data_IF_463916785966
#
_entry.id   IF_463916785966
#
_cell.length_a   1.000
_cell.length_b   1.000
_cell.length_c   1.000
_cell.angle_alpha   90.00
_cell.angle_beta   90.00
_cell.angle_gamma   90.00
#
_symmetry.space_group_name_H-M   'P 1'
#
loop_
_entity.id
_entity.type
_entity.pdbx_description
1 polymer ?
#
# COMPACT_ATOMS: atom_id res chain seq x y z
N UNK A 1 -23.41 79.29 -14.23
CA UNK A 1 -22.39 79.27 -13.12
C UNK A 1 -22.67 77.72 -12.74
N UNK A 2 -21.77 77.28 -11.85
CA UNK A 2 -21.96 75.63 -11.44
C UNK A 2 -22.87 75.26 -10.34
N UNK A 3 -23.48 74.01 -10.84
CA UNK A 3 -23.95 73.19 -10.41
C UNK A 3 -22.57 72.63 -9.38
N UNK A 4 -22.91 72.65 -8.19
CA UNK A 4 -22.16 71.21 -7.32
C UNK A 4 -22.99 70.15 -6.81
N UNK A 5 -22.89 69.00 -7.45
CA UNK A 5 -23.61 68.06 -6.86
C UNK A 5 -22.76 67.17 -5.70
N UNK A 6 -23.35 67.15 -4.35
CA UNK A 6 -23.03 66.72 -3.07
C UNK A 6 -22.61 65.29 -3.42
N UNK A 7 -21.95 64.00 -3.81
CA UNK A 7 -22.22 62.95 -3.60
C UNK A 7 -21.63 62.14 -2.33
N UNK A 8 -22.03 62.09 -1.65
CA UNK A 8 -22.03 60.98 -0.95
C UNK A 8 -21.22 59.26 -0.70
N UNK A 9 -20.00 59.56 -0.48
CA UNK A 9 -19.72 58.15 -0.83
C UNK A 9 -19.75 57.25 0.48
N UNK A 10 -20.62 56.96 0.56
CA UNK A 10 -20.57 55.48 1.74
C UNK A 10 -19.94 54.33 1.23
N UNK A 11 -18.54 54.59 2.24
CA UNK A 11 -17.77 53.29 1.95
C UNK A 11 -18.09 52.64 2.86
N UNK A 12 -18.98 51.51 2.75
CA UNK A 12 -19.80 49.98 3.71
C UNK A 12 -18.05 48.82 3.18
N UNK A 13 -17.57 49.23 4.38
CA UNK A 13 -16.18 47.84 5.28
C UNK A 13 -17.11 46.65 5.00
N UNK A 14 -17.14 45.69 3.67
CA UNK A 14 -17.35 44.31 3.91
C UNK A 14 -16.04 43.82 4.39
N UNK A 15 -16.21 43.79 5.89
CA UNK A 15 -15.04 42.57 6.43
C UNK A 15 -15.66 41.49 5.79
N UNK A 16 -14.89 40.73 4.42
CA UNK A 16 -15.45 39.51 4.60
C UNK A 16 -14.33 38.72 5.93
N UNK A 17 -15.20 38.18 6.50
CA UNK A 17 -14.82 37.23 7.43
C UNK A 17 -14.39 36.24 6.08
N UNK A 18 -13.42 35.28 5.84
CA UNK A 18 -13.18 34.07 5.52
C UNK A 18 -13.21 33.46 6.07
N UNK A 19 -14.36 32.42 6.36
CA UNK A 19 -14.65 31.47 7.27
C UNK A 19 -13.59 30.61 6.03
N UNK A 20 -12.43 30.44 6.63
CA UNK A 20 -11.40 29.16 6.33
C UNK A 20 -12.40 27.77 6.69
N UNK A 21 -12.77 27.29 5.12
CA UNK A 21 -13.32 26.07 5.32
C UNK A 21 -12.20 25.03 5.94
N UNK A 22 -12.14 24.73 6.66
CA UNK A 22 -11.14 23.50 6.90
C UNK A 22 -11.00 22.27 6.44
N UNK A 23 -10.35 21.84 5.66
CA UNK A 23 -10.60 20.57 5.09
C UNK A 23 -10.94 19.61 6.51
N UNK A 24 -11.79 18.44 6.04
CA UNK A 24 -12.08 17.51 6.96
C UNK A 24 -10.71 16.42 6.72
N UNK A 25 -10.06 16.07 7.82
CA UNK A 25 -9.13 15.16 8.14
C UNK A 25 -9.53 13.44 8.12
N UNK A 26 -9.30 13.18 7.54
CA UNK A 26 -9.87 11.63 7.65
C UNK A 26 -8.62 10.73 8.00
N UNK A 27 -8.50 9.65 9.07
CA UNK A 27 -7.89 8.92 9.23
C UNK A 27 -7.83 7.77 8.74
N UNK A 28 -6.79 6.94 8.22
CA UNK A 28 -6.71 5.58 7.49
C UNK A 28 -6.11 4.51 8.36
N UNK A 29 -7.45 3.54 8.60
CA UNK A 29 -7.10 2.26 9.94
C UNK A 29 -6.33 1.58 8.78
N UNK A 30 -5.08 1.44 9.26
CA UNK A 30 -3.92 0.19 8.99
C UNK A 30 -4.53 -0.93 9.05
N UNK A 31 -5.42 -1.62 9.93
CA UNK A 31 -6.14 -3.11 9.76
C UNK A 31 -6.61 -3.33 8.56
N UNK A 32 -7.70 -2.52 8.51
CA UNK A 32 -8.67 -2.84 7.19
C UNK A 32 -8.99 -1.83 6.20
N UNK A 33 -8.15 -0.46 6.15
CA UNK A 33 -8.06 0.32 4.84
C UNK A 33 -7.29 0.25 4.05
N UNK A 34 -5.93 -0.92 4.26
CA UNK A 34 -5.03 -0.74 3.87
C UNK A 34 -4.54 -2.56 2.99
N UNK A 35 -3.63 -2.31 1.87
CA UNK A 35 -3.62 -4.01 1.37
C UNK A 35 -1.91 -3.72 1.14
N UNK A 36 -1.26 -5.13 2.27
CA UNK A 36 -0.03 -6.06 2.49
C UNK A 36 0.38 -6.11 1.57
N UNK A 37 1.40 -6.43 0.52
CA UNK A 37 2.25 -6.81 0.16
C UNK A 37 3.70 -7.29 0.02
N UNK A 38 4.36 -8.54 -0.09
CA UNK A 38 3.67 -9.58 -0.50
C UNK A 38 2.83 -10.28 0.16
N UNK A 39 2.99 -10.66 1.69
CA UNK A 39 2.06 -10.71 2.55
C UNK A 39 1.72 -9.73 3.64
N UNK A 40 0.94 -10.02 4.43
CA UNK A 40 0.31 -9.27 5.44
C UNK A 40 0.96 -9.80 6.82
N UNK A 41 1.85 -11.15 6.36
CA UNK A 41 2.25 -11.32 7.68
C UNK A 41 3.89 -10.89 7.85
N UNK A 42 4.72 -9.97 6.99
CA UNK A 42 5.63 -9.51 6.89
C UNK A 42 5.28 -7.92 7.81
N UNK A 43 4.00 -7.72 7.70
CA UNK A 43 3.77 -6.52 8.89
C UNK A 43 3.30 -6.67 10.24
N UNK A 44 3.90 -6.56 11.29
CA UNK A 44 3.72 -6.79 12.80
C UNK A 44 3.19 -5.05 13.14
N UNK A 45 2.28 -5.32 14.50
CA UNK A 45 1.66 -4.03 15.10
C UNK A 45 2.07 -4.28 16.27
N UNK A 46 2.18 -3.04 16.65
CA UNK A 46 2.35 -2.89 18.78
C UNK A 46 1.56 -2.03 18.81
N UNK A 47 1.16 -1.40 20.01
CA UNK A 47 0.62 -0.53 20.73
C UNK A 47 1.44 0.13 21.51
N UNK A 48 2.67 -0.11 22.09
CA UNK A 48 3.70 0.56 23.01
C UNK A 48 4.86 0.86 22.38
N UNK A 49 4.47 2.09 20.85
CA UNK A 49 5.21 2.32 20.24
C UNK A 49 5.77 3.44 21.05
N UNK A 50 7.60 3.55 20.78
CA UNK A 50 7.86 5.42 21.19
C UNK A 50 7.11 6.78 21.06
N UNK A 51 6.33 6.34 20.07
CA UNK A 51 5.92 7.50 19.89
C UNK A 51 4.25 7.76 20.58
N UNK A 52 3.64 6.74 21.60
CA UNK A 52 2.89 6.50 21.96
C UNK A 52 1.04 6.10 21.23
N UNK A 53 1.38 6.25 20.27
CA UNK A 53 0.58 5.59 19.15
C UNK A 53 0.80 3.90 18.62
N UNK A 54 0.08 3.27 18.35
CA UNK A 54 -0.14 2.00 17.46
C UNK A 54 0.91 2.51 16.40
N UNK A 55 1.59 1.08 16.43
CA UNK A 55 3.19 1.53 15.16
C UNK A 55 2.79 0.27 14.07
N UNK A 56 3.07 0.03 12.65
CA UNK A 56 3.16 -0.86 12.29
C UNK A 56 4.27 -0.56 11.32
N UNK A 57 5.17 -2.25 11.58
CA UNK A 57 6.27 -2.16 10.77
C UNK A 57 6.61 -3.50 10.61
N UNK A 58 7.02 -3.06 9.13
CA UNK A 58 8.26 -4.33 8.99
C UNK A 58 9.89 -4.01 8.64
N UNK A 59 10.64 -5.04 9.13
CA UNK A 59 11.78 -5.29 8.10
C UNK A 59 11.95 -6.18 6.96
N UNK A 60 11.46 -6.39 6.61
CA UNK A 60 10.91 -7.35 5.64
C UNK A 60 11.43 -6.32 4.03
N UNK A 61 12.67 -6.95 2.96
CA UNK A 61 13.09 -4.95 2.17
C UNK A 61 12.22 -6.12 0.82
N UNK A 62 11.49 -4.86 0.51
CA UNK A 62 10.32 -4.67 -0.55
C UNK A 62 8.53 -5.04 -0.20
N UNK A 63 9.08 -5.14 1.01
CA UNK A 63 7.52 -5.06 1.86
C UNK A 63 6.30 -3.67 1.10
N UNK A 64 5.29 -4.29 1.29
CA UNK A 64 4.80 -3.04 0.48
C UNK A 64 3.20 -2.46 1.25
N UNK A 65 2.68 -1.17 1.80
CA UNK A 65 1.29 -0.72 1.82
C UNK A 65 0.46 0.00 0.91
N UNK A 66 -0.22 -0.28 0.23
CA UNK A 66 -1.07 -0.03 -0.54
C UNK A 66 -2.30 0.44 -0.21
N UNK A 67 -2.47 2.49 -0.11
CA UNK A 67 -3.76 2.27 0.21
C UNK A 67 -4.61 3.91 -0.75
N UNK A 68 -5.71 3.23 -0.74
CA UNK A 68 -6.61 3.83 -1.78
C UNK A 68 -7.25 4.86 -0.86
N UNK A 69 -7.56 6.35 -1.19
CA UNK A 69 -8.64 7.38 -0.63
C UNK A 69 -8.78 8.48 -1.74
N UNK A 70 -10.12 8.90 -1.17
CA UNK A 70 -10.73 10.22 -1.66
C UNK A 70 -10.14 11.61 -1.08
N UNK A 71 -9.86 12.60 -1.88
CA UNK A 71 -9.24 13.55 -1.07
C UNK A 71 -8.57 14.26 -2.25
N UNK A 72 -7.50 15.51 -1.57
CA UNK A 72 -6.83 16.64 -2.08
C UNK A 72 -5.10 16.77 -1.48
N UNK A 73 -4.80 15.93 -0.40
CA UNK A 73 -4.14 15.49 -0.09
C UNK A 73 -3.75 14.33 0.81
N UNK A 74 -2.83 14.20 1.32
CA UNK A 74 -2.27 13.02 2.38
C UNK A 74 -1.04 13.42 2.87
N UNK A 75 -0.96 13.10 4.20
CA UNK A 75 0.13 13.21 5.33
C UNK A 75 0.43 11.72 5.65
N UNK A 76 1.68 11.29 5.70
CA UNK A 76 2.25 9.95 6.39
C UNK A 76 3.20 10.52 7.57
N UNK A 77 2.98 9.64 8.37
CA UNK A 77 3.21 9.90 9.79
C UNK A 77 4.27 8.92 10.64
N UNK A 78 5.24 8.70 11.38
CA UNK A 78 5.86 7.71 11.86
C UNK A 78 7.11 7.60 12.39
N UNK A 79 8.07 6.54 12.88
CA UNK A 79 8.90 6.48 13.87
C UNK A 79 10.55 6.92 13.06
N UNK A 80 11.19 7.46 13.04
CA UNK A 80 12.43 7.65 12.62
C UNK A 80 13.55 6.95 13.49
N UNK A 81 14.70 5.70 13.05
CA UNK A 81 15.87 5.85 14.41
C UNK A 81 16.93 5.04 13.31
N UNK A 82 17.90 4.63 14.19
CA UNK A 82 18.86 4.50 13.72
C UNK A 82 18.68 2.65 12.73
N UNK A 83 17.46 2.08 12.77
CA UNK A 83 17.53 1.14 12.15
C UNK A 83 16.17 1.28 10.93
N UNK A 84 16.16 2.83 10.53
CA UNK A 84 14.90 2.69 9.80
C UNK A 84 15.51 3.04 8.42
N UNK A 85 14.72 2.71 7.35
CA UNK A 85 15.44 2.28 5.95
C UNK A 85 14.89 3.16 5.25
N UNK A 86 15.23 2.97 4.01
CA UNK A 86 14.87 4.13 2.37
C UNK A 86 13.34 3.73 2.61
N UNK A 87 12.39 4.67 2.08
CA UNK A 87 11.18 4.58 1.97
C UNK A 87 10.56 4.69 0.48
N UNK A 88 10.18 3.79 -0.91
CA UNK A 88 10.18 4.71 -1.80
C UNK A 88 8.28 4.73 -1.76
N UNK A 89 8.18 5.88 -2.32
CA UNK A 89 6.82 6.59 -2.39
C UNK A 89 6.00 6.37 -3.88
N UNK A 90 4.88 6.51 -4.13
CA UNK A 90 4.33 6.46 -5.47
C UNK A 90 3.16 6.32 -5.11
N UNK A 91 2.52 7.59 -6.03
CA UNK A 91 1.31 8.74 -5.88
C UNK A 91 0.65 8.04 -7.26
N UNK A 92 -0.15 7.05 -7.42
CA UNK A 92 -1.34 7.35 -8.66
C UNK A 92 -0.13 7.08 -9.79
N UNK A 93 -0.33 7.56 -10.86
CA UNK A 93 0.57 7.49 -12.59
C UNK A 93 1.98 8.42 -12.03
N UNK A 94 2.29 9.27 -11.19
CA UNK A 94 3.85 10.23 -10.67
C UNK A 94 4.90 9.32 -10.58
N UNK A 95 6.21 10.18 -11.11
CA UNK A 95 7.12 9.49 -10.99
C UNK A 95 7.52 9.15 -9.64
N UNK A 96 8.50 8.24 -9.10
CA UNK A 96 8.50 7.08 -7.79
C UNK A 96 9.29 8.25 -7.37
N UNK A 97 9.75 8.47 -5.52
CA UNK A 97 10.57 9.22 -5.02
C UNK A 97 10.82 8.17 -4.27
N UNK A 98 12.52 8.64 -3.30
CA UNK A 98 12.62 8.17 -2.00
C UNK A 98 13.25 9.25 -1.11
N UNK A 99 12.00 8.38 0.16
CA UNK A 99 12.95 8.92 1.61
C UNK A 99 13.79 8.42 2.29
N UNK A 100 14.68 8.95 2.90
CA UNK A 100 15.32 8.22 3.47
C UNK A 100 15.21 8.60 5.50
N UNK A 101 14.49 7.96 6.07
CA UNK A 101 14.22 7.49 7.51
C UNK A 101 15.10 7.27 8.31
N UNK A 102 16.51 7.48 8.30
CA UNK A 102 17.50 7.35 9.04
C UNK A 102 17.38 8.45 10.01
N UNK A 103 17.39 8.04 11.47
CA UNK A 103 17.61 9.16 12.48
C UNK A 103 18.96 8.57 13.39
N UNK A 104 19.69 9.55 13.83
CA UNK A 104 20.48 8.86 14.95
C UNK A 104 20.34 8.57 16.43
N UNK A 105 18.78 9.55 17.10
CA UNK A 105 17.64 9.38 17.38
C UNK A 105 15.81 8.92 17.00
N UNK A 106 15.79 8.24 18.29
CA UNK A 106 14.02 7.79 18.36
C UNK A 106 13.39 9.21 17.88
N UNK A 107 12.92 9.23 16.62
CA UNK A 107 11.86 10.35 16.39
C UNK A 107 10.57 10.24 15.81
N UNK A 108 9.92 10.77 16.43
CA UNK A 108 8.09 10.45 15.69
C UNK A 108 7.81 11.74 15.00
N UNK A 109 7.21 11.57 13.86
CA UNK A 109 6.86 12.75 13.36
C UNK A 109 6.60 12.12 11.48
N UNK A 110 6.24 13.82 10.58
CA UNK A 110 6.02 13.59 9.42
C UNK A 110 6.94 13.03 8.60
N UNK A 111 6.64 11.73 8.10
CA UNK A 111 7.75 11.53 6.82
C UNK A 111 7.53 12.53 5.74
N UNK A 112 6.75 12.84 5.18
CA UNK A 112 6.00 13.42 4.04
C UNK A 112 4.36 14.40 4.40
N UNK A 113 4.52 15.10 3.55
CA UNK A 113 2.98 15.68 3.31
C UNK A 113 2.68 15.65 1.70
N UNK A 114 1.57 15.52 0.99
CA UNK A 114 1.66 15.74 -0.86
C UNK A 114 0.16 16.10 -0.90
N UNK A 115 0.41 17.25 -1.18
CA UNK A 115 -0.83 17.92 -1.89
C UNK A 115 -1.44 17.56 -3.75
N UNK A 116 -2.50 17.54 -3.11
CA UNK A 116 -2.71 16.69 -4.95
C UNK A 116 -4.43 17.30 -5.23
N UNK A 117 -4.74 17.18 -7.01
CA UNK A 117 -6.09 17.55 -7.23
C UNK A 117 -7.43 16.32 -6.27
N UNK A 118 -8.29 17.04 -6.21
CA UNK A 118 -9.69 16.69 -5.80
C UNK A 118 -9.54 15.54 -6.81
N UNK A 119 -9.47 14.18 -6.00
CA UNK A 119 -10.16 12.94 -6.47
C UNK A 119 -9.85 11.53 -6.00
N UNK A 120 -9.86 10.40 -6.62
CA UNK A 120 -9.83 9.22 -6.08
C UNK A 120 -8.08 8.84 -6.36
N UNK A 121 -7.46 8.63 -5.15
CA UNK A 121 -5.95 8.06 -5.31
C UNK A 121 -5.45 6.79 -5.04
N UNK A 122 -4.54 6.16 -5.01
CA UNK A 122 -3.99 5.16 -4.61
C UNK A 122 -2.46 5.80 -3.92
N UNK A 123 -2.00 5.52 -3.05
CA UNK A 123 -0.79 5.16 -3.10
C UNK A 123 -0.01 4.00 -2.79
N UNK A 124 1.51 3.91 -2.59
CA UNK A 124 2.53 2.47 -2.26
C UNK A 124 3.60 3.02 -1.73
N UNK A 125 3.66 2.58 -0.39
CA UNK A 125 4.66 2.82 0.26
C UNK A 125 5.57 1.47 0.62
N UNK A 126 6.71 1.44 -0.10
CA UNK A 126 7.90 0.14 -0.42
C UNK A 126 8.83 0.23 0.55
N UNK A 127 9.34 -0.33 1.67
CA UNK A 127 10.77 -0.87 2.18
C UNK A 127 11.86 -0.92 1.17
N UNK A 128 12.81 -0.28 0.65
CA UNK A 128 13.87 -0.93 -0.17
C UNK A 128 14.88 -0.81 0.33
N UNK A 129 15.28 -0.96 1.42
CA UNK A 129 16.49 -1.56 1.99
C UNK A 129 17.05 -0.16 3.09
N UNK A 130 18.33 -0.18 3.31
CA UNK A 130 19.13 0.89 4.47
C UNK A 130 19.71 1.55 3.67
N UNK A 131 19.96 2.78 4.32
CA UNK A 131 20.19 4.25 3.99
C UNK A 131 22.18 3.79 4.08
N UNK A 132 22.14 3.73 5.21
CA UNK A 132 24.05 3.64 5.35
C UNK A 132 24.03 2.16 5.31
N UNK A 133 25.14 1.55 4.64
CA UNK A 133 25.78 0.16 4.32
C UNK A 133 26.89 0.83 5.47
N UNK A 134 26.48 0.34 6.58
CA UNK A 134 27.49 0.22 8.04
C UNK A 134 29.30 -0.42 7.40
N UNK A 135 29.82 0.58 6.98
CA UNK A 135 31.49 0.32 7.12
C UNK A 135 31.60 -0.78 8.14
N UNK A 136 32.47 -1.66 7.27
CA UNK A 136 32.09 -3.23 8.54
C UNK A 136 31.17 -3.93 8.53
N UNK A 137 30.60 -4.78 7.97
CA UNK A 137 30.02 -5.92 7.25
C UNK A 137 28.82 -6.20 8.54
N UNK A 138 28.64 -5.64 9.34
CA UNK A 138 26.88 -6.13 10.24
C UNK A 138 25.93 -4.83 9.38
N UNK A 139 25.11 -5.03 8.63
CA UNK A 139 24.13 -4.20 8.08
C UNK A 139 23.05 -4.91 8.78
N UNK A 140 22.63 -3.80 9.25
CA UNK A 140 21.70 -3.70 10.60
C UNK A 140 20.44 -3.89 9.59
N UNK A 141 19.08 -4.84 9.84
CA UNK A 141 17.85 -4.74 8.63
C UNK A 141 17.43 -3.52 8.84
N UNK A 142 17.08 -3.10 7.78
CA UNK A 142 15.67 -1.63 7.59
C UNK A 142 15.18 -1.98 8.39
N UNK A 143 14.60 -0.98 8.74
CA UNK A 143 12.56 -1.63 9.61
C UNK A 143 11.96 -0.51 9.11
N UNK A 144 11.05 -0.29 8.58
CA UNK A 144 10.14 0.88 8.12
C UNK A 144 8.51 0.93 9.18
N UNK A 145 8.76 1.83 9.74
CA UNK A 145 7.51 2.53 11.03
C UNK A 145 6.61 3.07 10.97
N UNK A 146 5.32 2.92 10.68
CA UNK A 146 3.77 3.54 10.34
C UNK A 146 3.25 3.96 11.12
N UNK A 147 2.89 4.90 11.77
CA UNK A 147 2.30 5.61 13.04
C UNK A 147 0.66 6.17 12.55
N UNK A 148 0.57 6.71 11.40
CA UNK A 148 -0.64 7.26 11.00
C UNK A 148 -0.51 7.69 9.42
N UNK A 149 -1.31 7.30 8.72
CA UNK A 149 -2.18 7.69 7.30
C UNK A 149 -3.07 8.86 7.39
N UNK A 150 -2.90 10.01 7.02
CA UNK A 150 -4.15 11.04 6.79
C UNK A 150 -4.40 11.84 5.76
N UNK A 151 -5.76 11.17 5.14
CA UNK A 151 -6.15 12.28 3.82
C UNK A 151 -6.97 13.66 4.26
N UNK A 152 -6.71 14.78 3.49
CA UNK A 152 -7.63 15.70 3.79
C UNK A 152 -8.50 15.71 2.44
N UNK A 153 -10.12 15.64 2.96
CA UNK A 153 -11.44 15.89 1.84
C UNK A 153 -11.66 17.38 1.72
N UNK A 154 -11.46 17.85 0.55
CA UNK A 154 -12.26 19.39 0.44
C UNK A 154 -13.46 19.52 0.82
N UNK A 155 -13.53 20.43 1.47
CA UNK A 155 -15.28 20.76 1.96
C UNK A 155 -15.75 20.90 0.49
N UNK A 156 -17.06 20.36 0.22
CA UNK A 156 -17.79 21.08 -0.84
C UNK A 156 -18.14 22.28 -0.57
N UNK A 157 -17.32 23.20 -1.21
CA UNK A 157 -17.90 24.55 -1.68
C UNK A 157 -19.37 24.69 -2.06
N UNK A 158 -20.52 25.56 -1.16
CA UNK A 158 -21.27 25.60 -1.44
C UNK A 158 -22.05 26.07 -2.86
N UNK A 159 -21.33 25.14 -3.44
CA UNK A 159 -21.93 25.40 -4.97
C UNK A 159 -22.93 25.02 -5.51
N UNK A 160 -24.16 25.95 -4.69
CA UNK A 160 -25.39 25.70 -5.28
C UNK A 160 -25.86 25.05 -6.33
N UNK A 161 -26.81 24.17 -5.43
CA UNK A 161 -28.19 23.32 -5.89
C UNK A 161 -27.42 22.27 -7.11
N UNK A 162 -26.43 21.37 -7.02
CA UNK A 162 -26.78 20.27 -8.21
C UNK A 162 -26.99 18.63 -6.97
N UNK A 163 -28.05 18.84 -6.89
CA UNK A 163 -28.86 17.60 -6.60
C UNK A 163 -27.65 16.73 -5.60
N UNK A 164 -27.80 16.62 -4.37
CA UNK A 164 -26.99 15.10 -3.93
C UNK A 164 -27.52 14.08 -4.03
N UNK A 165 -27.11 13.30 -5.10
CA UNK A 165 -27.40 11.56 -4.83
C UNK A 165 -26.16 11.11 -4.12
N UNK A 166 -26.10 11.22 -2.75
CA UNK A 166 -26.02 9.97 -1.96
C UNK A 166 -25.78 9.05 -2.50
N UNK A 167 -24.72 8.68 -3.28
CA UNK A 167 -24.74 7.54 -4.28
C UNK A 167 -23.94 6.19 -2.82
N UNK A 168 -25.42 5.53 -2.40
CA UNK A 168 -25.33 4.42 -1.34
C UNK A 168 -24.21 3.40 -1.71
N UNK A 169 -23.30 3.00 -1.36
CA UNK A 169 -21.92 1.91 -1.37
C UNK A 169 -22.18 0.74 -2.47
N UNK A 170 -24.00 0.24 -1.62
CA UNK A 170 -24.62 -0.55 -2.90
C UNK A 170 -25.04 -0.79 -3.81
N UNK A 171 -24.66 0.58 -4.74
CA UNK A 171 -24.90 1.26 -5.73
C UNK A 171 -23.77 0.38 -6.68
N UNK A 172 -22.46 0.90 -5.94
CA UNK A 172 -20.90 0.45 -6.71
C UNK A 172 -20.86 -0.49 -6.82
N UNK A 173 -21.03 -1.60 -5.74
CA UNK A 173 -20.90 -3.16 -5.86
C UNK A 173 -22.03 -3.73 -6.64
N UNK A 174 -23.60 -3.43 -6.67
CA UNK A 174 -24.12 -3.55 -8.47
C UNK A 174 -23.63 -4.13 -8.90
N UNK A 175 -22.75 -2.50 -9.50
CA UNK A 175 -22.80 -2.16 -10.30
C UNK A 175 -21.25 -3.34 -11.25
N UNK A 176 -20.75 -3.40 -10.48
CA UNK A 176 -19.45 -4.40 -10.83
C UNK A 176 -19.55 -6.14 -10.68
N UNK A 177 -20.71 -6.55 -9.94
CA UNK A 177 -21.34 -8.04 -10.18
C UNK A 177 -21.90 -8.24 -11.83
N UNK A 178 -22.76 -6.80 -11.65
CA UNK A 178 -23.64 -6.99 -13.03
C UNK A 178 -23.13 -7.18 -14.50
N UNK A 179 -21.92 -6.64 -14.58
CA UNK A 179 -21.15 -6.54 -15.54
C UNK A 179 -20.53 -7.82 -15.50
N UNK A 180 -20.10 -8.51 -14.72
CA UNK A 180 -19.20 -10.14 -14.49
C UNK A 180 -20.27 -10.89 -14.93
N UNK A 181 -21.28 -11.04 -14.17
CA UNK A 181 -22.20 -12.00 -14.43
C UNK A 181 -23.12 -11.96 -16.20
N UNK A 182 -22.92 -10.49 -16.78
CA UNK A 182 -23.27 -10.14 -17.93
C UNK A 182 -22.70 -10.92 -19.25
N UNK A 183 -20.90 -10.50 -18.91
CA UNK A 183 -19.89 -10.74 -19.71
C UNK A 183 -20.34 -12.69 -19.86
N UNK A 184 -19.97 -13.08 -18.69
CA UNK A 184 -20.63 -14.95 -18.81
C UNK A 184 -21.83 -15.37 -19.06
N UNK A 185 -22.90 -14.56 -19.05
CA UNK A 185 -23.73 -15.03 -19.61
C UNK A 185 -23.63 -14.58 -21.27
N UNK A 186 -22.95 -13.23 -21.37
CA UNK A 186 -23.22 -13.19 -23.20
C UNK A 186 -21.99 -14.31 -23.56
N UNK A 187 -21.45 -14.44 -23.23
CA UNK A 187 -20.58 -15.89 -23.35
C UNK A 187 -20.50 -17.15 -23.50
N UNK A 188 -21.41 -17.21 -22.98
CA UNK A 188 -22.30 -18.37 -22.79
C UNK A 188 -23.39 -18.36 -24.11
N UNK A 189 -23.73 -17.31 -24.14
CA UNK A 189 -24.92 -17.90 -25.36
C UNK A 189 -24.04 -17.70 -26.88
N UNK A 190 -22.62 -16.96 -26.88
CA UNK A 190 -22.26 -16.96 -28.19
C UNK A 190 -21.59 -18.34 -28.22
N UNK A 191 -20.86 -19.04 -27.24
CA UNK A 191 -20.67 -20.10 -27.53
C UNK A 191 -21.81 -21.41 -27.64
N UNK A 192 -22.85 -21.05 -26.87
CA UNK A 192 -24.07 -22.04 -27.40
C UNK A 192 -24.52 -21.87 -28.73
N UNK A 193 -24.43 -20.72 -29.41
CA UNK A 193 -24.61 -20.56 -31.23
C UNK A 193 -23.74 -20.86 -31.59
N UNK A 194 -22.56 -21.20 -31.39
CA UNK A 194 -21.46 -21.57 -32.11
C UNK A 194 -21.34 -23.29 -32.01
N UNK A 195 -22.01 -23.75 -30.73
CA UNK A 195 -22.31 -25.30 -30.52
C UNK A 195 -23.08 -26.06 -31.20
N UNK A 196 -24.62 -24.76 -31.51
CA UNK A 196 -25.41 -25.48 -32.14
C UNK A 196 -25.43 -25.17 -33.95
N UNK A 197 -24.28 -24.26 -34.16
CA UNK A 197 -24.18 -24.49 -35.78
C UNK A 197 -22.85 -25.35 -36.46
N UNK A 198 -21.99 -25.96 -35.30
CA UNK A 198 -21.07 -27.42 -35.83
C UNK A 198 -21.85 -28.42 -35.97
N UNK A 199 -23.29 -28.64 -35.32
CA UNK A 199 -24.06 -30.34 -35.41
C UNK A 199 -24.63 -29.72 -36.83
N UNK A 200 -25.04 -29.76 -37.47
CA UNK A 200 -25.75 -29.08 -38.21
C UNK A 200 -25.05 -29.54 -40.19
N UNK A 201 -24.34 -29.68 -40.44
CA UNK A 201 -23.52 -30.16 -41.82
C UNK A 201 -22.52 -31.39 -42.07
N UNK A 202 -23.67 -32.39 -41.45
CA UNK A 202 -23.33 -33.77 -42.36
C UNK A 202 -24.30 -33.94 -43.36
N UNK A 203 -23.98 -32.67 -44.88
CA UNK A 203 -24.68 -33.90 -45.78
C UNK A 203 -23.98 -34.28 -46.26
N UNK A 204 -24.91 -35.71 -46.76
CA UNK A 204 -24.67 -36.71 -47.19
C UNK A 204 -23.98 -36.42 -48.46
N UNK A 205 -22.96 -37.07 -48.97
CA UNK A 205 -22.15 -36.77 -50.39
C UNK A 205 -22.33 -38.35 -50.64
N UNK A 206 -23.41 -38.98 -51.89
CA UNK A 206 -23.25 -40.00 -52.44
C UNK A 206 -22.53 -39.93 -53.77
N UNK A 207 -21.29 -39.84 -53.79
CA UNK A 207 -20.64 -40.04 -55.27
C UNK A 207 -19.59 -39.31 -55.22
N UNK A 208 -18.17 -40.36 -55.20
CA UNK A 208 -16.56 -40.44 -55.11
C UNK A 208 -16.37 -41.60 -55.86
N UNK A 209 -16.78 -42.33 -56.44
CA UNK A 209 -15.91 -43.78 -57.36
C UNK A 209 -14.48 -42.68 -57.36
N UNK A 210 -13.27 -42.26 -58.12
CA UNK A 210 -12.59 -43.81 -58.02
C UNK A 210 -10.95 -43.56 -58.48
N UNK A 211 -10.41 -44.55 -58.10
CA UNK A 211 -8.86 -44.80 -59.01
C UNK A 211 -7.54 -44.18 -58.61
N UNK A 212 -6.90 -45.16 -58.22
CA UNK A 212 -5.22 -45.90 -58.72
C UNK A 212 -4.49 -44.37 -58.00
N UNK A 213 -3.38 -44.69 -57.09
CA UNK A 213 -2.20 -45.06 -57.28
C UNK A 213 -1.83 -45.88 -56.15
N UNK A 214 -0.97 -47.26 -56.00
CA UNK A 214 -0.10 -47.99 -55.59
C UNK A 214 1.16 -47.21 -55.50
N UNK A 215 1.82 -47.29 -54.25
CA UNK A 215 3.01 -47.92 -53.60
C UNK A 215 3.27 -48.52 -52.84
N UNK A 216 3.91 -49.85 -53.21
CA UNK A 216 4.17 -51.25 -52.53
C UNK A 216 5.53 -51.18 -51.34
N UNK A 217 5.15 -52.02 -50.75
CA UNK A 217 6.07 -52.70 -49.72
C UNK A 217 6.80 -51.74 -48.66
N UNK A 218 6.68 -51.66 -47.25
CA UNK A 218 6.85 -53.27 -46.59
C UNK A 218 8.69 -53.97 -46.28
N UNK A 219 8.46 -54.31 -45.00
CA UNK A 219 8.17 -54.79 -43.59
C UNK A 219 9.38 -54.59 -42.57
N UNK A 220 8.69 -54.33 -41.48
CA UNK A 220 9.01 -55.63 -40.30
C UNK A 220 8.30 -54.71 -38.91
N UNK A 221 7.42 -55.17 -38.22
CA UNK A 221 7.32 -56.40 -37.30
C UNK A 221 7.45 -56.26 -36.12
N UNK A 222 7.04 -57.26 -34.84
CA UNK A 222 6.54 -56.03 -33.56
C UNK A 222 6.94 -56.47 -32.33
N UNK A 223 6.66 -55.82 -31.19
CA UNK A 223 6.66 -56.12 -30.13
C UNK A 223 5.95 -55.22 -29.15
N UNK A 224 4.53 -56.04 -28.45
CA UNK A 224 4.06 -56.03 -27.80
C UNK A 224 3.99 -54.70 -25.81
N UNK A 225 3.40 -55.17 -25.14
CA UNK A 225 3.18 -53.73 -24.79
C UNK A 225 3.34 -54.15 -23.21
N UNK A 226 3.62 -52.66 -21.89
CA UNK A 226 3.95 -53.15 -20.50
C UNK A 226 3.21 -51.83 -20.13
N UNK A 227 2.25 -51.73 -19.15
CA UNK A 227 1.94 -52.01 -18.10
C UNK A 227 2.91 -51.32 -17.39
N UNK A 228 2.60 -50.25 -16.47
CA UNK A 228 3.25 -49.99 -15.32
C UNK A 228 2.67 -48.54 -14.90
N UNK A 229 1.19 -48.67 -14.36
CA UNK A 229 1.24 -47.60 -13.65
C UNK A 229 1.79 -47.84 -12.59
N UNK A 230 2.57 -47.47 -11.64
CA UNK A 230 3.22 -47.47 -10.05
C UNK A 230 2.89 -46.37 -9.67
N UNK A 231 1.52 -46.10 -9.08
CA UNK A 231 1.57 -44.62 -7.95
C UNK A 231 1.92 -45.66 -6.43
N UNK A 232 2.80 -44.92 -5.60
CA UNK A 232 2.36 -45.08 -4.46
C UNK A 232 2.88 -43.60 -3.64
N UNK A 233 1.88 -43.57 -2.80
CA UNK A 233 1.79 -42.93 -1.81
C UNK A 233 3.27 -42.30 -0.82
N UNK A 234 4.00 -41.94 -0.54
CA UNK A 234 4.86 -41.68 1.13
C UNK A 234 3.88 -40.07 1.78
N UNK A 235 3.35 -40.97 2.91
CA UNK A 235 4.04 -41.31 4.14
C UNK A 235 4.48 -39.76 4.70
N UNK A 236 3.33 -39.32 5.06
CA UNK A 236 2.76 -39.48 6.89
C UNK A 236 4.50 -39.53 7.65
N UNK A 237 4.44 -38.47 8.67
CA UNK A 237 5.40 -37.94 9.55
C UNK A 237 4.55 -37.62 10.65
N UNK A 238 3.85 -38.43 11.50
CA UNK A 238 4.02 -38.28 12.87
C UNK A 238 4.34 -38.91 13.82
N UNK A 239 5.97 -38.55 13.98
CA UNK A 239 6.53 -38.23 15.77
C UNK A 239 7.00 -37.58 15.96
N UNK A 240 6.96 -37.16 17.33
CA UNK A 240 7.93 -37.25 18.59
C UNK A 240 9.05 -36.73 18.46
N UNK A 241 9.13 -35.94 18.93
CA UNK A 241 10.70 -34.88 19.75
C UNK A 241 9.89 -34.13 21.10
N UNK A 242 9.61 -34.76 21.96
CA UNK A 242 10.30 -34.54 23.35
C UNK A 242 10.41 -32.88 24.16
N UNK A 243 9.82 -32.63 24.67
CA UNK A 243 9.82 -31.83 26.02
C UNK A 243 11.68 -31.94 26.61
N UNK A 244 12.65 -30.91 25.93
CA UNK A 244 13.62 -30.40 26.94
C UNK A 244 13.48 -28.86 27.51
N UNK A 245 13.58 -28.90 28.48
CA UNK A 245 13.93 -27.35 29.40
C UNK A 245 14.97 -27.45 29.41
N UNK A 246 15.61 -26.19 29.52
CA UNK A 246 16.72 -26.01 30.13
C UNK A 246 16.54 -25.01 31.28
N UNK A 247 16.85 -25.42 32.12
CA UNK A 247 16.50 -24.74 33.56
C UNK A 247 17.96 -24.11 33.96
N UNK A 248 18.04 -22.50 33.38
CA UNK A 248 19.53 -22.27 33.29
C UNK A 248 18.75 -20.96 34.71
N UNK A 249 19.22 -21.44 35.61
CA UNK A 249 19.47 -20.47 37.39
C UNK A 249 20.46 -19.65 36.79
N UNK A 250 20.36 -18.22 35.93
CA UNK A 250 21.36 -17.41 35.85
C UNK A 250 21.04 -16.32 36.96
N UNK A 251 21.62 -16.16 38.25
CA UNK A 251 21.63 -15.20 38.75
C UNK A 251 22.05 -13.65 37.80
N UNK A 252 21.18 -12.66 38.85
CA UNK A 252 20.77 -11.23 37.89
C UNK A 252 22.01 -11.02 38.30
N UNK A 253 22.80 -10.19 37.13
CA UNK A 253 23.92 -9.02 37.41
C UNK A 253 24.09 -8.18 38.12
N UNK A 254 24.72 -8.13 39.76
CA UNK A 254 24.50 -6.91 40.40
C UNK A 254 25.28 -5.75 40.03
N UNK A 255 24.14 -4.58 39.62
CA UNK A 255 24.36 -3.28 39.23
C UNK A 255 25.42 -2.86 39.77
N UNK A 256 26.65 -2.39 39.20
CA UNK A 256 27.67 -1.77 39.57
C UNK A 256 27.67 0.05 39.24
N UNK A 257 27.55 0.96 39.59
CA UNK A 257 26.72 1.96 39.31
C UNK A 257 28.51 2.37 39.52
N UNK A 258 29.23 2.42 38.09
CA UNK A 258 30.26 3.07 38.13
C UNK A 258 30.37 4.67 37.88
N UNK A 259 30.82 5.00 38.73
CA UNK A 259 31.23 6.42 39.11
C UNK A 259 32.25 7.49 37.96
N UNK A 260 31.82 7.83 37.21
CA UNK A 260 32.04 8.04 35.88
C UNK A 260 32.19 9.26 35.45
N UNK A 261 32.44 10.86 36.19
CA UNK A 261 33.13 11.74 35.14
C UNK A 261 31.57 12.42 34.50
N UNK A 262 31.12 13.36 35.66
CA UNK A 262 30.23 14.79 35.33
C UNK A 262 31.28 16.07 34.67
N UNK A 263 31.35 15.75 33.51
CA UNK A 263 32.18 17.10 32.24
C UNK A 263 30.67 17.85 32.08
N UNK A 264 30.69 19.23 33.20
CA UNK A 264 30.03 20.07 32.59
C UNK A 264 30.86 20.69 31.93
N UNK A 265 30.35 20.80 30.59
CA UNK A 265 30.31 21.62 29.28
C UNK A 265 30.04 23.15 29.33
N UNK A 266 30.61 23.93 29.83
CA UNK A 266 30.42 25.10 29.49
C UNK A 266 29.39 26.07 28.82
N UNK A 267 28.83 26.83 29.59
CA UNK A 267 28.12 28.08 29.44
C UNK A 267 28.24 29.02 27.90
N UNK A 268 27.73 28.87 26.77
CA UNK A 268 28.25 29.87 25.74
C UNK A 268 28.27 31.41 26.30
N UNK A 269 28.55 32.80 26.17
CA UNK A 269 29.07 33.54 26.45
C UNK A 269 27.55 34.32 25.77
N UNK A 270 26.80 35.06 26.74
CA UNK A 270 25.85 36.17 26.21
C UNK A 270 26.12 36.96 25.71
N UNK A 271 25.12 37.35 24.29
CA UNK A 271 25.87 38.20 23.67
C UNK A 271 25.72 40.29 24.42
N UNK A 272 26.44 41.42 24.94
CA UNK A 272 25.69 42.16 25.24
C UNK A 272 25.13 42.57 24.44
N UNK A 273 23.96 43.09 25.63
CA UNK A 273 23.00 44.12 24.79
C UNK A 273 23.51 45.62 25.06
N UNK A 274 24.13 46.15 23.75
CA UNK A 274 24.04 47.79 24.05
C UNK A 274 22.55 48.35 24.04
N UNK A 275 22.61 49.56 24.86
CA UNK A 275 21.56 50.27 25.19
C UNK A 275 21.37 51.23 23.60
N UNK A 276 20.06 51.72 23.35
CA UNK A 276 20.05 52.71 22.30
C UNK A 276 19.60 53.77 22.91
N UNK A 277 20.01 54.83 22.10
CA UNK A 277 19.62 56.42 22.55
C UNK A 277 18.21 56.72 22.87
#
# INVERSE_FOLDING_TARGET
MSKMLLAGVVSLLAASTSVLALDNVVAVDLQSDVLYLPSALDWQSTVDSPCGTPDYFTSVVNSTVIVSFIGNGVVVDGMQNNASGLLMVVIDDEEPFIKDLFSEDVTCGNFFTYELGNGTHAMSLTLRGASVTGDEGNTTQPVLHLTSITYSIPLADDAATSTSRKVKVGAIVGAVVSSVVGVILLGGVIFFLYRRRTKGRHAFDPRANSIVSATEMSPRSPTTPKTATKLQPYARMEDDYDVKTPHLDVLPPQYTPSSGGLRARSRSPMPDRKAMP
#
